data_IF_418542299441
#
_entry.id   IF_418542299441
#
_cell.length_a   1.000
_cell.length_b   1.000
_cell.length_c   1.000
_cell.angle_alpha   90.00
_cell.angle_beta   90.00
_cell.angle_gamma   90.00
#
_symmetry.space_group_name_H-M   'P 1'
#
loop_
_entity.id
_entity.type
_entity.pdbx_description
1 polymer ?
#
# COMPACT_ATOMS: atom_id res chain seq x y z
N UNK A 1 -16.49 14.85 -38.06
CA UNK A 1 -17.09 14.80 -36.77
C UNK A 1 -15.83 14.97 -35.91
N UNK A 2 -15.09 14.90 -35.52
CA UNK A 2 -13.77 15.23 -35.94
C UNK A 2 -13.77 16.32 -34.77
N UNK A 3 -12.86 16.34 -33.66
CA UNK A 3 -11.52 17.65 -32.79
C UNK A 3 -12.19 16.98 -31.91
N UNK A 4 -11.69 16.34 -30.84
CA UNK A 4 -11.56 16.55 -29.53
C UNK A 4 -9.97 17.06 -29.50
N UNK A 5 -9.99 17.96 -29.22
CA UNK A 5 -8.51 18.89 -29.25
C UNK A 5 -8.14 18.20 -28.01
N UNK A 6 -6.67 17.35 -28.24
CA UNK A 6 -6.02 16.99 -27.38
C UNK A 6 -5.14 17.99 -26.92
N UNK A 7 -5.32 19.50 -26.09
CA UNK A 7 -4.26 19.91 -25.40
C UNK A 7 -3.47 19.45 -24.93
N UNK A 8 -2.29 18.91 -25.30
CA UNK A 8 -1.31 18.36 -24.96
C UNK A 8 -1.12 17.56 -23.55
N UNK A 9 -1.03 16.39 -23.43
CA UNK A 9 -0.60 15.73 -22.14
C UNK A 9 1.07 15.77 -21.96
N UNK A 10 1.45 16.88 -20.96
CA UNK A 10 2.97 16.99 -21.17
C UNK A 10 3.75 15.51 -20.84
N UNK A 11 3.19 14.57 -20.94
CA UNK A 11 3.66 12.84 -20.49
C UNK A 11 4.61 12.72 -22.15
N UNK A 12 5.46 12.19 -20.96
CA UNK A 12 6.56 11.77 -22.08
C UNK A 12 6.91 10.45 -22.41
N UNK A 13 5.34 9.67 -21.68
CA UNK A 13 4.78 8.28 -22.43
C UNK A 13 3.54 8.19 -21.77
N UNK A 14 2.52 7.27 -22.91
CA UNK A 14 1.20 7.38 -21.94
C UNK A 14 1.30 5.68 -21.56
N UNK A 15 0.50 5.67 -21.13
CA UNK A 15 -0.17 4.34 -20.29
C UNK A 15 0.43 2.73 -20.96
N UNK A 16 -0.37 2.83 -21.78
CA UNK A 16 0.03 1.63 -22.90
C UNK A 16 1.06 1.86 -23.91
N UNK A 17 2.11 2.83 -23.58
CA UNK A 17 3.17 3.12 -24.32
C UNK A 17 4.08 1.93 -24.19
N UNK A 18 5.07 1.15 -24.95
CA UNK A 18 5.94 0.47 -24.94
C UNK A 18 7.59 1.02 -24.83
N UNK A 19 7.89 2.03 -23.92
CA UNK A 19 9.27 2.80 -23.83
C UNK A 19 10.39 1.72 -24.01
N UNK A 20 11.83 2.00 -24.94
CA UNK A 20 12.73 1.18 -24.93
C UNK A 20 12.96 0.53 -23.35
N UNK A 21 13.96 -0.82 -23.40
CA UNK A 21 14.20 -1.59 -22.22
C UNK A 21 14.98 -0.69 -21.27
N UNK A 22 15.69 0.05 -21.63
CA UNK A 22 16.46 0.86 -20.66
C UNK A 22 16.05 1.82 -20.42
N UNK A 23 15.12 2.54 -20.56
CA UNK A 23 14.39 3.54 -20.39
C UNK A 23 13.43 2.86 -19.14
N UNK A 24 12.76 1.93 -19.73
CA UNK A 24 11.21 0.93 -18.61
C UNK A 24 12.32 0.85 -17.26
N UNK A 25 13.87 0.05 -17.81
CA UNK A 25 14.11 -0.33 -16.55
C UNK A 25 14.72 0.84 -15.30
N UNK A 26 15.56 1.73 -15.67
CA UNK A 26 16.07 2.66 -15.09
C UNK A 26 14.40 3.73 -14.26
N UNK A 27 13.92 3.69 -15.03
CA UNK A 27 12.02 4.25 -14.42
C UNK A 27 11.73 3.53 -13.23
N UNK A 28 12.10 1.57 -13.47
CA UNK A 28 11.83 0.88 -12.45
C UNK A 28 12.25 1.26 -11.36
N UNK A 29 13.91 1.47 -11.34
CA UNK A 29 14.48 1.15 -10.35
C UNK A 29 14.37 2.87 -10.05
N UNK A 30 14.05 3.70 -10.30
CA UNK A 30 14.01 5.04 -9.39
C UNK A 30 13.09 4.89 -8.90
N UNK A 31 11.91 4.45 -9.33
CA UNK A 31 10.35 4.21 -9.04
C UNK A 31 10.84 3.48 -7.44
N UNK A 32 11.06 2.03 -7.95
CA UNK A 32 11.70 1.32 -6.79
C UNK A 32 12.09 2.18 -5.34
N UNK A 33 13.30 2.96 -5.49
CA UNK A 33 14.17 3.54 -4.74
C UNK A 33 13.29 4.63 -4.27
N UNK A 34 12.23 5.21 -4.75
CA UNK A 34 10.97 6.31 -4.12
C UNK A 34 10.24 5.93 -3.23
N UNK A 35 9.62 4.37 -3.35
CA UNK A 35 9.05 4.24 -2.79
C UNK A 35 9.06 3.31 -1.51
N UNK A 36 10.85 2.68 -1.49
CA UNK A 36 11.24 1.66 -0.36
C UNK A 36 11.10 2.39 0.70
N UNK A 37 11.78 3.46 1.19
CA UNK A 37 11.48 4.37 2.39
C UNK A 37 9.83 4.36 2.88
N UNK A 38 8.81 4.92 1.83
CA UNK A 38 7.84 4.71 2.85
C UNK A 38 6.86 3.62 2.87
N UNK A 39 7.49 2.47 1.93
CA UNK A 39 6.98 1.24 2.28
C UNK A 39 7.79 0.34 3.25
N UNK A 40 9.17 0.62 4.17
CA UNK A 40 9.85 -0.05 4.79
C UNK A 40 9.39 0.41 5.92
N UNK A 41 9.07 1.91 6.66
CA UNK A 41 9.42 2.73 7.35
C UNK A 41 8.10 2.11 8.33
N UNK A 42 6.81 2.08 7.76
CA UNK A 42 6.09 1.59 8.57
C UNK A 42 6.30 0.05 9.83
N UNK A 43 6.99 -0.82 8.88
CA UNK A 43 6.50 -1.90 9.50
C UNK A 43 8.12 -1.86 10.79
N UNK A 44 9.27 -0.63 10.14
CA UNK A 44 10.14 -0.55 11.19
C UNK A 44 9.16 0.38 12.30
N UNK A 45 8.70 1.02 12.34
CA UNK A 45 8.03 1.86 13.49
C UNK A 45 7.13 1.60 14.46
N UNK A 46 6.54 0.12 13.84
CA UNK A 46 5.64 -0.72 14.53
C UNK A 46 6.99 -1.68 15.26
N UNK A 47 8.09 -2.42 14.93
CA UNK A 47 9.07 -2.89 14.91
C UNK A 47 9.38 -2.10 16.51
N UNK A 48 10.31 -0.81 16.24
CA UNK A 48 10.31 -0.54 17.17
C UNK A 48 9.32 -0.11 18.26
N UNK A 49 8.35 0.45 18.30
CA UNK A 49 7.44 1.12 18.99
C UNK A 49 7.02 -0.36 20.18
N UNK A 50 6.87 -1.70 19.42
CA UNK A 50 6.26 -2.82 19.97
C UNK A 50 7.85 -3.45 21.21
N UNK A 51 8.79 -2.86 20.74
CA UNK A 51 9.98 -3.85 21.14
C UNK A 51 10.24 -4.93 20.55
N UNK A 52 10.13 -5.33 19.23
CA UNK A 52 10.07 -6.88 18.73
C UNK A 52 11.43 -6.89 18.70
N UNK A 53 11.70 -8.92 18.13
CA UNK A 53 12.61 -9.02 17.57
C UNK A 53 13.51 -8.82 16.90
N UNK A 54 14.90 -8.48 15.94
CA UNK A 54 15.22 -8.01 15.15
C UNK A 54 14.77 -8.95 14.08
N UNK A 55 14.69 -10.35 14.21
CA UNK A 55 14.10 -11.75 13.31
C UNK A 55 12.46 -11.07 12.55
N UNK A 56 11.51 -10.64 13.98
CA UNK A 56 10.20 -10.28 13.27
C UNK A 56 10.35 -8.99 12.81
N UNK A 57 11.11 -7.83 13.04
CA UNK A 57 10.31 -7.06 12.48
C UNK A 57 11.42 -7.33 11.14
N UNK A 58 12.61 -7.90 10.63
CA UNK A 58 12.82 -8.24 9.42
C UNK A 58 12.06 -9.02 8.27
N UNK A 59 11.36 -9.59 9.46
CA UNK A 59 10.29 -9.92 8.70
C UNK A 59 8.92 -9.70 7.65
N UNK A 60 8.31 -8.52 9.07
CA UNK A 60 7.33 -7.74 8.68
C UNK A 60 7.75 -6.81 7.46
N UNK A 61 8.75 -6.38 7.38
CA UNK A 61 9.83 -5.78 6.24
C UNK A 61 9.58 -6.19 5.24
N UNK A 62 10.11 -7.54 5.14
CA UNK A 62 10.11 -8.86 4.40
C UNK A 62 8.39 -8.84 3.51
N UNK A 63 7.25 -9.00 4.42
CA UNK A 63 6.31 -9.22 4.01
C UNK A 63 5.69 -8.21 3.31
N UNK A 64 5.97 -7.13 3.75
CA UNK A 64 5.22 -5.67 3.48
C UNK A 64 5.66 -5.41 1.97
N UNK A 65 7.39 -5.89 1.44
CA UNK A 65 7.75 -6.25 0.49
C UNK A 65 6.99 -6.56 -0.81
N UNK A 66 7.03 -7.96 -0.61
CA UNK A 66 5.79 -9.35 -1.01
C UNK A 66 4.83 -8.43 -1.31
N UNK A 67 3.97 -8.13 -0.59
CA UNK A 67 2.57 -7.53 -0.35
C UNK A 67 2.25 -6.38 -1.34
N UNK A 68 3.17 -5.54 -1.13
CA UNK A 68 3.17 -4.22 -1.74
C UNK A 68 3.21 -4.37 -3.47
N UNK A 69 4.53 -5.74 -4.04
CA UNK A 69 4.52 -6.00 -5.36
C UNK A 69 3.72 -6.91 -5.43
N UNK A 70 3.35 -7.54 -4.88
CA UNK A 70 1.74 -8.39 -5.27
C UNK A 70 0.56 -7.71 -5.52
N UNK A 71 0.31 -6.25 -4.11
CA UNK A 71 -0.99 -5.51 -4.99
C UNK A 71 -0.88 -4.21 -5.77
N UNK A 72 0.56 -4.07 -6.38
CA UNK A 72 1.03 -3.42 -7.56
C UNK A 72 0.98 -4.02 -9.05
N UNK A 73 1.09 -5.19 -8.46
CA UNK A 73 0.87 -6.00 -9.62
C UNK A 73 -0.63 -6.32 -10.32
N UNK A 74 -1.31 -6.64 -8.91
CA UNK A 74 -3.14 -6.70 -9.31
C UNK A 74 -3.33 -5.76 -9.63
N UNK A 75 -3.16 -4.26 -9.00
CA UNK A 75 -3.61 -3.18 -9.50
C UNK A 75 -3.51 -2.80 -11.00
N UNK A 76 -1.88 -2.85 -11.55
CA UNK A 76 -2.02 -2.38 -12.28
C UNK A 76 -2.22 -3.11 -13.70
N UNK A 77 -2.62 -4.52 -12.98
CA UNK A 77 -3.59 -5.54 -14.51
C UNK A 77 -4.87 -5.70 -14.32
N UNK A 78 -5.84 -4.90 -15.00
CA UNK A 78 -7.26 -5.00 -14.72
C UNK A 78 -7.79 -6.07 -15.36
N UNK A 79 -7.90 -7.08 -14.44
CA UNK A 79 -8.57 -8.42 -14.39
C UNK A 79 -10.08 -8.31 -13.65
N UNK A 80 -11.10 -7.65 -15.15
CA UNK A 80 -12.72 -8.08 -14.72
C UNK A 80 -12.91 -6.68 -13.80
N UNK A 81 -13.08 -7.19 -12.56
CA UNK A 81 -13.37 -5.86 -11.03
C UNK A 81 -12.44 -5.50 -10.41
N UNK A 82 -11.03 -6.22 -10.45
CA UNK A 82 -10.31 -6.55 -9.80
C UNK A 82 -8.98 -5.54 -10.70
N UNK A 83 -8.15 -4.17 -9.45
CA UNK A 83 -7.42 -3.64 -10.43
C UNK A 83 -7.74 -2.55 -11.35
N UNK A 84 -7.46 -1.29 -11.28
CA UNK A 84 -7.15 0.02 -12.16
C UNK A 84 -6.77 -0.28 -13.54
N UNK A 85 -6.21 -0.93 -13.98
CA UNK A 85 -5.52 -1.24 -15.34
C UNK A 85 -4.31 0.38 -15.21
N UNK A 86 -4.42 1.19 -14.24
CA UNK A 86 -3.25 2.42 -14.44
C UNK A 86 -1.91 1.74 -13.49
N UNK A 87 -1.21 2.69 -13.38
CA UNK A 87 -0.13 2.69 -12.65
C UNK A 87 -0.21 3.26 -11.38
N UNK A 88 -0.60 2.20 -10.50
CA UNK A 88 -1.31 2.43 -9.25
C UNK A 88 -0.65 1.69 -8.01
N UNK A 89 0.52 2.16 -7.39
CA UNK A 89 1.66 1.48 -6.87
C UNK A 89 0.60 1.84 -5.41
N UNK A 90 1.21 0.08 -4.98
CA UNK A 90 0.72 -0.17 -3.73
C UNK A 90 1.81 -0.01 -2.54
N UNK A 91 1.52 0.77 -1.28
CA UNK A 91 2.25 0.92 -0.68
C UNK A 91 1.60 1.27 0.98
N UNK A 92 2.49 0.58 1.85
CA UNK A 92 1.78 0.59 3.49
C UNK A 92 1.11 1.76 3.76
N UNK A 93 -0.21 1.70 4.46
CA UNK A 93 -0.81 2.77 4.71
C UNK A 93 -0.08 3.18 6.17
N UNK A 94 0.19 4.32 6.46
CA UNK A 94 0.83 4.91 7.46
C UNK A 94 -0.12 5.46 8.63
N UNK A 95 -1.76 5.40 8.29
CA UNK A 95 -2.31 6.03 9.26
C UNK A 95 -2.68 4.79 9.93
N UNK A 96 -2.44 3.24 9.26
CA UNK A 96 -2.84 2.07 10.09
C UNK A 96 -1.68 1.91 11.64
N UNK A 97 -0.51 2.59 11.31
CA UNK A 97 1.02 2.58 12.17
C UNK A 97 0.08 3.07 13.70
N UNK A 98 -0.33 3.93 13.98
CA UNK A 98 -0.78 4.53 15.22
C UNK A 98 -2.08 3.15 15.82
N UNK A 99 -2.89 2.84 15.40
CA UNK A 99 -4.06 1.95 15.52
C UNK A 99 -3.19 0.46 15.67
N UNK A 100 -1.73 -0.10 15.21
CA UNK A 100 -0.90 -1.32 15.40
C UNK A 100 -0.26 -0.94 16.39
N UNK A 101 0.54 0.21 17.05
CA UNK A 101 1.19 0.26 17.93
C UNK A 101 0.13 0.29 19.22
N UNK A 102 -0.99 1.01 19.14
CA UNK A 102 -1.86 1.23 20.21
C UNK A 102 -2.51 -0.11 20.82
N UNK A 103 -2.93 -1.03 19.73
CA UNK A 103 -2.95 -2.39 19.77
C UNK A 103 -2.45 -3.74 20.34
N UNK A 104 -0.99 -3.02 19.88
CA UNK A 104 0.34 -4.34 20.17
C UNK A 104 0.84 -3.41 21.44
N UNK A 105 0.70 -2.42 21.98
CA UNK A 105 1.24 -2.09 23.43
C UNK A 105 0.28 -2.49 24.58
N UNK A 106 -0.98 -2.37 24.09
CA UNK A 106 -2.12 -2.87 25.16
C UNK A 106 -2.01 -3.93 24.77
N UNK A 107 -1.66 -4.98 24.27
CA UNK A 107 -1.67 -6.44 24.56
C UNK A 107 -0.32 -6.66 25.38
N UNK A 108 0.83 -6.03 24.96
CA UNK A 108 1.98 -5.88 25.90
C UNK A 108 1.77 -5.81 27.44
N UNK A 109 1.40 -4.95 27.83
CA UNK A 109 0.81 -4.46 28.52
C UNK A 109 0.29 -5.43 29.40
N UNK A 110 -0.67 -6.30 28.69
CA UNK A 110 -1.59 -7.45 28.97
C UNK A 110 -0.71 -8.99 29.58
N UNK A 111 0.61 -8.39 29.25
CA UNK A 111 1.23 -9.59 29.21
C UNK A 111 1.36 -11.19 28.46
N UNK A 112 1.09 -10.43 27.05
CA UNK A 112 0.63 -11.28 25.79
C UNK A 112 1.91 -11.97 24.95
N UNK A 113 2.52 -13.16 25.08
CA UNK A 113 3.65 -13.00 23.70
C UNK A 113 4.26 -12.11 23.10
N UNK A 114 4.65 -12.02 22.04
CA UNK A 114 5.10 -11.99 20.94
C UNK A 114 4.26 -11.86 19.81
N UNK A 115 4.11 -13.85 19.26
CA UNK A 115 3.65 -14.39 18.57
C UNK A 115 2.36 -14.24 18.41
N UNK A 116 1.28 -13.61 19.65
CA UNK A 116 -0.19 -13.92 20.25
C UNK A 116 -0.52 -12.71 19.83
N UNK A 117 0.89 -11.46 20.32
CA UNK A 117 0.52 -9.64 19.62
C UNK A 117 0.79 -9.94 17.90
N UNK A 118 2.00 -10.41 17.50
CA UNK A 118 1.30 -10.53 15.79
C UNK A 118 0.54 -11.22 15.14
N UNK A 119 0.09 -12.48 15.43
CA UNK A 119 -0.97 -13.27 14.75
C UNK A 119 -2.37 -12.00 15.10
N UNK A 120 -2.23 -11.38 15.89
CA UNK A 120 -3.63 -10.62 16.57
C UNK A 120 -3.69 -9.15 15.56
N UNK A 121 -2.27 -8.64 15.35
CA UNK A 121 -2.10 -7.56 14.68
C UNK A 121 -2.56 -7.72 13.03
N UNK A 122 -1.88 -9.28 12.34
CA UNK A 122 -2.23 -9.52 11.05
C UNK A 122 -3.69 -10.34 11.04
N UNK A 123 -4.60 -11.00 12.14
CA UNK A 123 -5.51 -11.03 12.10
C UNK A 123 -6.74 -9.72 11.93
N UNK A 124 -6.25 -8.71 12.75
CA UNK A 124 -7.15 -7.79 12.23
C UNK A 124 -6.50 -6.81 11.44
N UNK A 125 -5.43 -7.14 10.66
CA UNK A 125 -5.54 -6.37 9.40
C UNK A 125 -6.19 -7.28 8.14
N UNK A 126 -5.95 -8.20 8.21
CA UNK A 126 -6.60 -9.71 7.15
C UNK A 126 -7.92 -9.05 7.52
N UNK A 127 -9.19 -9.15 8.63
CA UNK A 127 -10.33 -8.60 8.54
C UNK A 127 -10.66 -7.33 8.37
N UNK A 128 -9.83 -6.25 8.34
CA UNK A 128 -10.12 -4.95 7.85
C UNK A 128 -9.55 -4.68 7.09
N UNK A 129 -8.97 -5.64 6.01
CA UNK A 129 -8.83 -5.83 4.58
C UNK A 129 -10.34 -5.55 4.18
N UNK A 130 -11.32 -6.20 4.39
CA UNK A 130 -12.82 -6.48 4.17
C UNK A 130 -13.24 -5.71 4.41
N UNK A 131 -13.43 -4.97 5.79
CA UNK A 131 -14.28 -3.51 5.51
C UNK A 131 -13.79 -2.47 4.92
N UNK A 132 -12.51 -2.96 4.83
CA UNK A 132 -11.81 -1.36 3.78
C UNK A 132 -12.03 -1.59 2.04
N UNK A 133 -12.27 -2.81 1.78
CA UNK A 133 -13.04 -3.32 0.59
C UNK A 133 -14.54 -3.16 0.19
N UNK A 134 -15.03 -3.73 1.36
CA UNK A 134 -16.86 -2.87 1.26
C UNK A 134 -17.19 -1.35 1.72
N UNK A 135 -15.99 -0.73 2.48
CA UNK A 135 -16.35 0.63 2.32
C UNK A 135 -16.11 1.64 1.02
N UNK A 136 -15.02 0.54 0.06
CA UNK A 136 -15.14 1.22 -0.85
C UNK A 136 -16.45 1.52 -2.20
N UNK A 137 -17.25 0.68 -2.12
CA UNK A 137 -19.03 0.72 -2.80
C UNK A 137 -19.02 2.18 -2.29
N UNK A 138 -19.27 2.84 -0.82
CA UNK A 138 -19.52 3.70 -0.35
C UNK A 138 -19.02 4.99 -0.76
N UNK A 139 -17.97 5.36 -0.66
CA UNK A 139 -17.12 5.96 -1.40
C UNK A 139 -17.48 7.25 -2.43
N UNK A 140 -17.80 7.33 -3.17
CA UNK A 140 -18.76 8.01 -4.06
C UNK A 140 -19.75 8.52 -3.52
N UNK A 141 -20.57 8.37 -2.54
CA UNK A 141 -21.52 8.63 -2.06
C UNK A 141 -20.55 9.90 -1.29
N UNK A 142 -19.67 9.34 -0.21
CA UNK A 142 -19.08 10.62 0.43
C UNK A 142 -17.86 11.22 -0.07
N UNK A 143 -17.94 11.90 -1.41
CA UNK A 143 -18.12 12.80 -2.13
C UNK A 143 -18.70 14.45 -2.06
N UNK A 144 -19.72 14.43 -1.42
CA UNK A 144 -20.92 14.97 -1.36
C UNK A 144 -20.05 15.54 0.18
N UNK A 145 -19.57 15.03 1.57
CA UNK A 145 -19.76 15.76 2.75
C UNK A 145 -18.06 16.01 3.00
N UNK A 146 -17.22 15.15 2.47
CA UNK A 146 -15.71 15.60 2.49
C UNK A 146 -14.96 16.64 1.46
N UNK A 147 -15.97 17.51 1.24
CA UNK A 147 -15.50 18.15 -0.20
C UNK A 147 -13.94 19.20 -0.35
N UNK A 148 -12.91 18.93 -1.33
CA UNK A 148 -11.52 20.02 -1.17
C UNK A 148 -11.71 21.10 -1.03
N UNK A 149 -11.49 21.71 0.29
CA UNK A 149 -11.36 22.98 1.04
C UNK A 149 -9.61 23.07 1.09
#
# INVERSE_FOLDING_TARGET
>A
MSDINHAGSDLIFELEDRPPFHQALVGAITHLLAIFVPMVTPALIVGAALQLSAETTAYLVSMAMIASGIGTWLQVNRYGIVGSGLLSIQSVNFSFVTVMIALGSSMKSDGFHEELIMSSLLGVSFVGAFLVVGSSFILPYLRRVITPT
#
